data_IF_567216689926
#
_entry.id   IF_567216689926
#
_cell.length_a   1.000
_cell.length_b   1.000
_cell.length_c   1.000
_cell.angle_alpha   90.00
_cell.angle_beta   90.00
_cell.angle_gamma   90.00
#
_symmetry.space_group_name_H-M   'P 1'
#
loop_
_entity.id
_entity.type
_entity.pdbx_description
1 polymer ?
#
# COMPACT_ATOMS: atom_id res chain seq x y z
N UNK A 1 -11.56 0.29 23.34
CA UNK A 1 -12.71 1.42 22.30
C UNK A 1 -13.95 2.06 22.78
N UNK A 2 -14.26 3.67 22.45
CA UNK A 2 -15.66 4.03 22.48
C UNK A 2 -16.45 3.33 21.31
N UNK A 3 -17.41 2.78 21.38
CA UNK A 3 -18.42 1.98 20.52
C UNK A 3 -18.42 2.98 19.25
N UNK A 4 -18.74 2.45 18.46
CA UNK A 4 -19.08 3.36 17.10
C UNK A 4 -20.37 4.24 17.15
N UNK A 5 -20.62 5.08 17.06
CA UNK A 5 -21.62 5.68 17.20
C UNK A 5 -23.23 4.81 16.43
N UNK A 6 -24.08 4.86 17.11
CA UNK A 6 -25.73 4.03 16.40
C UNK A 6 -25.39 4.95 14.77
N UNK A 7 -25.60 3.61 14.09
CA UNK A 7 -25.82 4.59 12.51
C UNK A 7 -25.25 5.07 11.51
N UNK A 8 -23.50 4.64 12.08
CA UNK A 8 -22.41 4.85 10.92
C UNK A 8 -22.44 3.60 10.28
N UNK A 9 -22.10 3.42 8.92
CA UNK A 9 -21.44 2.58 7.98
C UNK A 9 -20.71 2.68 8.10
N UNK A 10 -19.68 1.22 8.48
CA UNK A 10 -18.52 0.72 8.91
C UNK A 10 -18.02 0.73 7.27
N UNK A 11 -17.11 1.43 7.04
CA UNK A 11 -15.85 1.30 5.78
C UNK A 11 -14.58 0.74 5.84
N UNK A 12 -14.07 -0.40 4.80
CA UNK A 12 -13.08 -1.14 4.99
C UNK A 12 -12.94 -0.23 3.47
N UNK A 13 -11.27 0.26 3.43
CA UNK A 13 -10.93 1.04 2.14
C UNK A 13 -10.16 -0.02 1.53
N UNK A 14 -10.04 0.00 0.79
CA UNK A 14 -9.32 -0.73 -0.38
C UNK A 14 -7.80 -0.53 -0.62
N UNK A 15 -7.55 1.08 -0.84
CA UNK A 15 -6.32 1.26 -0.69
C UNK A 15 -5.92 3.02 -0.14
N UNK A 16 -4.87 2.55 0.54
CA UNK A 16 -4.50 4.38 0.84
C UNK A 16 -2.88 4.19 1.03
N UNK A 17 -2.44 5.75 0.79
CA UNK A 17 -0.75 5.77 0.98
C UNK A 17 -0.50 6.79 2.05
N UNK A 18 -1.13 6.46 3.07
CA UNK A 18 -0.88 7.00 4.54
C UNK A 18 0.55 6.44 4.72
N UNK A 19 1.26 5.35 4.35
CA UNK A 19 1.90 5.38 4.82
C UNK A 19 3.47 5.79 4.19
N UNK A 20 3.18 6.02 2.93
CA UNK A 20 3.73 6.61 2.09
C UNK A 20 4.37 8.65 2.28
N UNK A 21 3.03 8.72 3.08
CA UNK A 21 3.14 10.33 3.87
C UNK A 21 4.23 10.38 4.62
N UNK A 22 4.19 9.15 5.98
CA UNK A 22 4.88 9.45 6.92
C UNK A 22 6.50 8.37 6.21
N UNK A 23 7.00 7.84 5.17
CA UNK A 23 8.03 7.53 4.35
C UNK A 23 8.57 9.30 3.82
N UNK A 24 7.86 9.43 3.37
CA UNK A 24 8.09 11.32 2.89
C UNK A 24 8.55 12.53 3.84
N UNK A 25 8.03 12.18 5.46
CA UNK A 25 7.95 13.46 6.24
C UNK A 25 8.13 12.39 7.72
N UNK A 26 9.20 11.53 7.45
CA UNK A 26 9.59 10.59 9.06
C UNK A 26 9.44 11.55 9.88
N UNK A 27 10.28 12.74 10.24
CA UNK A 27 10.19 13.54 11.36
C UNK A 27 8.87 13.83 12.29
N UNK A 28 7.74 13.84 11.07
CA UNK A 28 6.37 14.60 11.18
C UNK A 28 5.35 13.31 11.71
N UNK A 29 5.62 12.38 11.57
CA UNK A 29 4.74 11.07 11.71
C UNK A 29 3.65 11.16 12.86
N UNK A 30 3.84 11.53 13.85
CA UNK A 30 3.45 12.25 15.38
C UNK A 30 2.15 12.99 14.62
N UNK A 31 2.40 13.79 14.20
CA UNK A 31 1.79 15.57 13.73
C UNK A 31 0.64 14.41 12.79
N UNK A 32 1.05 14.31 11.94
CA UNK A 32 0.66 13.48 10.68
C UNK A 32 -0.43 12.41 11.05
N UNK A 33 -0.01 11.61 11.89
CA UNK A 33 -1.12 10.27 12.14
C UNK A 33 -1.84 10.36 13.31
N UNK A 34 -1.02 10.74 14.36
CA UNK A 34 -1.47 10.70 15.99
C UNK A 34 -2.46 12.42 16.32
N UNK A 35 -2.25 13.40 16.21
CA UNK A 35 -2.45 14.55 16.18
C UNK A 35 -3.64 14.93 14.59
N UNK A 36 -3.33 14.66 13.96
CA UNK A 36 -4.18 15.05 12.78
C UNK A 36 -3.86 16.34 12.01
N UNK A 37 -3.06 16.77 11.04
CA UNK A 37 -2.46 18.00 10.72
C UNK A 37 -3.62 18.60 10.34
N UNK A 38 -4.23 18.00 9.76
CA UNK A 38 -6.00 18.75 8.41
C UNK A 38 -5.40 18.61 7.03
N UNK A 39 -4.53 17.88 6.80
CA UNK A 39 -3.81 17.53 5.24
C UNK A 39 -3.98 16.48 5.18
N UNK A 40 -4.04 15.90 4.04
CA UNK A 40 -4.46 14.81 3.12
C UNK A 40 -5.83 14.06 3.98
N UNK A 41 -5.95 12.83 3.54
CA UNK A 41 -7.11 12.13 4.21
C UNK A 41 -7.44 11.34 4.82
N UNK A 42 -6.09 10.76 5.40
CA UNK A 42 -6.44 10.06 7.10
C UNK A 42 -5.46 10.35 7.73
N UNK A 43 -5.84 10.47 9.19
CA UNK A 43 -5.22 10.12 10.29
C UNK A 43 -5.77 9.57 11.39
N UNK A 44 -5.77 9.55 12.45
CA UNK A 44 -6.50 8.31 13.44
C UNK A 44 -7.61 9.25 14.51
N UNK A 45 -7.46 10.42 14.51
CA UNK A 45 -8.80 11.07 14.91
C UNK A 45 -9.53 10.89 14.00
N UNK A 46 -9.45 11.23 12.55
CA UNK A 46 -10.78 11.25 11.38
C UNK A 46 -11.03 9.69 11.53
N UNK A 47 -10.38 9.36 11.32
CA UNK A 47 -10.72 7.63 10.93
C UNK A 47 -11.33 7.02 12.41
N UNK A 48 -11.27 7.52 13.62
CA UNK A 48 -11.91 7.41 14.31
C UNK A 48 -13.73 8.13 14.17
N UNK A 49 -13.50 8.95 13.50
CA UNK A 49 -14.97 9.65 13.92
C UNK A 49 -15.38 9.58 12.84
N UNK A 50 -14.71 9.14 11.76
CA UNK A 50 -16.10 8.84 10.09
C UNK A 50 -16.01 7.35 9.96
N UNK A 51 -16.31 6.50 10.91
CA UNK A 51 -16.56 5.28 11.16
C UNK A 51 -15.77 4.01 10.15
N UNK A 52 -13.92 4.50 9.66
CA UNK A 52 -13.14 3.95 8.86
C UNK A 52 -13.07 2.38 9.71
N UNK A 53 -13.71 1.53 9.31
CA UNK A 53 -12.93 0.23 9.86
C UNK A 53 -11.86 -0.68 10.00
N UNK A 54 -11.23 -0.23 8.66
CA UNK A 54 -9.63 -0.48 8.44
C UNK A 54 -9.51 -0.46 6.97
N UNK A 55 -8.50 -0.91 6.43
CA UNK A 55 -8.14 -1.06 5.28
C UNK A 55 -6.66 -1.36 4.60
N UNK A 56 -6.68 -1.59 3.48
CA UNK A 56 -5.00 -1.98 2.92
C UNK A 56 -4.17 -0.38 3.10
N UNK A 57 -3.46 -0.60 3.68
CA UNK A 57 -1.87 0.46 4.02
C UNK A 57 -0.98 0.02 2.87
N UNK A 58 -0.84 0.66 1.94
CA UNK A 58 0.03 0.12 0.90
C UNK A 58 1.73 0.59 1.06
N UNK A 59 2.27 -0.11 0.93
CA UNK A 59 3.98 0.06 0.79
C UNK A 59 4.26 0.12 -0.33
N UNK A 60 4.22 1.48 -1.19
CA UNK A 60 4.90 2.44 -2.07
C UNK A 60 5.94 2.64 -1.87
N UNK A 61 6.99 2.70 -3.51
CA UNK A 61 8.26 2.96 -3.58
C UNK A 61 8.12 3.60 -4.81
N UNK A 62 8.03 5.18 -4.66
CA UNK A 62 8.20 6.55 -5.96
C UNK A 62 9.42 5.77 -6.61
N UNK A 63 9.34 6.20 -8.10
CA UNK A 63 10.12 5.97 -8.54
C UNK A 63 11.14 7.00 -8.33
N UNK A 64 12.56 6.61 -8.56
CA UNK A 64 13.90 7.46 -8.14
C UNK A 64 13.87 8.69 -9.14
N UNK A 65 13.41 8.50 -10.12
CA UNK A 65 13.99 9.47 -11.33
C UNK A 65 12.21 10.01 -11.41
N UNK A 66 12.47 11.43 -10.65
CA UNK A 66 10.73 12.07 -10.57
C UNK A 66 10.69 12.19 -12.41
N UNK A 67 9.63 11.54 -12.81
CA UNK A 67 9.04 11.68 -14.12
C UNK A 67 8.55 13.24 -14.17
N UNK A 68 8.54 14.65 -14.89
CA UNK A 68 7.97 15.70 -14.79
C UNK A 68 6.44 15.80 -14.47
N UNK A 69 6.30 15.40 -13.02
CA UNK A 69 4.70 15.27 -12.60
C UNK A 69 3.99 16.52 -13.13
N UNK A 70 4.55 17.35 -13.54
CA UNK A 70 3.51 18.23 -14.03
C UNK A 70 3.70 17.91 -15.44
N UNK A 71 4.16 17.75 -16.19
CA UNK A 71 3.99 16.90 -17.72
C UNK A 71 3.23 16.15 -17.83
N UNK A 72 3.78 15.01 -16.88
CA UNK A 72 2.18 13.50 -17.07
C UNK A 72 1.25 14.06 -16.84
N UNK A 73 0.72 14.62 -15.66
CA UNK A 73 -0.37 15.43 -15.18
C UNK A 73 -1.29 16.40 -16.07
N UNK A 74 -0.63 17.39 -17.24
CA UNK A 74 -0.88 18.30 -17.86
C UNK A 74 -1.54 17.34 -19.20
N UNK A 75 -0.49 16.32 -19.54
CA UNK A 75 -0.74 15.18 -20.87
C UNK A 75 -1.91 14.41 -20.09
N UNK A 76 -2.36 13.77 -19.00
CA UNK A 76 -3.05 13.11 -18.65
C UNK A 76 -4.87 13.71 -18.28
N UNK A 77 -4.74 15.19 -18.22
CA UNK A 77 -5.83 15.91 -18.81
C UNK A 77 -6.56 16.15 -20.12
N UNK A 78 -5.53 15.77 -21.14
CA UNK A 78 -6.19 15.96 -22.42
C UNK A 78 -6.03 14.40 -22.96
N UNK A 79 -7.32 13.61 -22.88
CA UNK A 79 -7.21 12.13 -23.64
C UNK A 79 -7.28 12.95 -24.95
N UNK A 80 -6.82 12.34 -25.83
CA UNK A 80 -5.74 10.16 -25.74
C UNK A 80 -4.98 11.02 -25.02
N UNK A 81 -4.40 9.75 -24.02
CA UNK A 81 -2.92 10.28 -23.90
C UNK A 81 -2.37 8.47 -23.60
N UNK A 82 -1.28 8.52 -23.21
CA UNK A 82 -0.03 7.31 -23.38
C UNK A 82 1.26 7.74 -22.28
N UNK A 83 1.40 7.37 -21.44
CA UNK A 83 2.22 7.75 -20.59
C UNK A 83 3.65 6.52 -20.56
N UNK A 84 4.54 6.65 -20.78
CA UNK A 84 5.54 5.99 -20.82
C UNK A 84 5.34 5.04 -19.37
N UNK A 85 5.87 3.55 -19.33
CA UNK A 85 6.14 3.29 -18.18
C UNK A 85 8.08 3.70 -17.53
N UNK A 86 8.06 3.92 -16.38
CA UNK A 86 9.22 4.11 -15.83
C UNK A 86 10.02 2.62 -15.57
N UNK A 87 11.59 3.36 -15.86
CA UNK A 87 12.42 1.84 -15.11
C UNK A 87 11.94 0.82 -14.14
N UNK A 88 12.38 0.12 -13.94
CA UNK A 88 12.28 -0.93 -12.71
C UNK A 88 13.20 -0.53 -11.49
N UNK A 89 12.63 -0.41 -10.53
CA UNK A 89 13.62 -0.03 -9.06
C UNK A 89 13.88 -1.71 -8.86
N UNK A 90 15.54 -1.84 -8.92
CA UNK A 90 15.99 -3.03 -8.51
C UNK A 90 15.91 -3.43 -6.74
N UNK A 91 15.88 -4.70 -7.05
CA UNK A 91 15.58 -5.43 -5.78
C UNK A 91 16.78 -4.60 -4.40
N UNK A 92 17.46 -4.53 -4.45
CA UNK A 92 18.90 -3.86 -3.74
C UNK A 92 18.78 -2.42 -3.75
N UNK A 93 17.93 -1.46 -4.47
CA UNK A 93 17.19 -0.29 -4.14
C UNK A 93 15.99 -0.45 -3.50
N UNK A 94 15.17 -1.31 -3.22
CA UNK A 94 13.30 -1.42 -3.26
C UNK A 94 13.81 -1.75 -1.58
N UNK A 95 14.93 -2.81 -1.73
CA UNK A 95 14.23 -3.83 0.14
C UNK A 95 14.73 -2.98 1.44
N UNK A 96 15.59 -2.06 1.55
CA UNK A 96 15.57 -1.20 2.48
C UNK A 96 14.31 0.26 2.66
N UNK A 97 13.80 0.97 1.43
CA UNK A 97 12.93 1.61 1.79
C UNK A 97 11.21 1.06 2.07
N UNK A 98 11.27 -0.11 1.47
CA UNK A 98 10.12 -0.77 1.66
C UNK A 98 10.21 -1.14 3.37
N UNK A 99 11.10 -1.50 3.66
CA UNK A 99 11.49 -2.35 4.76
C UNK A 99 10.97 -1.15 5.80
N UNK A 100 11.40 0.08 5.49
CA UNK A 100 11.20 1.30 6.33
C UNK A 100 9.88 1.56 6.47
N UNK A 101 8.86 1.83 5.36
CA UNK A 101 7.67 1.78 5.30
C UNK A 101 7.08 0.85 6.07
N UNK A 102 7.05 -0.39 5.99
CA UNK A 102 6.77 -1.69 6.65
C UNK A 102 7.12 -1.48 7.99
N UNK A 103 7.87 -0.38 8.63
CA UNK A 103 8.41 -0.26 10.20
C UNK A 103 7.23 1.28 10.22
N UNK A 104 6.87 2.14 9.77
CA UNK A 104 6.18 3.05 9.82
C UNK A 104 4.66 2.53 9.65
N UNK A 105 4.46 1.58 9.70
CA UNK A 105 3.02 0.68 9.90
C UNK A 105 2.85 -0.29 11.26
N UNK A 106 4.21 -0.35 11.46
CA UNK A 106 4.27 -1.31 12.56
C UNK A 106 4.37 -0.24 13.86
N UNK A 107 5.39 0.96 13.32
CA UNK A 107 5.02 2.22 14.60
C UNK A 107 3.74 2.88 15.03
N UNK A 108 2.32 3.16 13.80
CA UNK A 108 1.16 3.44 13.81
C UNK A 108 0.31 2.59 14.84
N UNK A 109 0.58 0.94 14.62
CA UNK A 109 0.33 -0.01 15.53
C UNK A 109 0.52 -0.09 16.79
N UNK A 110 2.04 0.30 17.49
CA UNK A 110 2.59 0.84 18.78
C UNK A 110 2.01 1.97 19.03
N UNK A 111 1.78 3.11 18.37
CA UNK A 111 1.46 4.60 18.73
C UNK A 111 0.22 4.94 18.67
N UNK A 112 -0.64 4.21 18.20
CA UNK A 112 -1.68 4.06 18.50
C UNK A 112 -3.07 3.93 19.68
N UNK A 113 -1.89 3.10 20.59
CA UNK A 113 -2.49 2.51 21.59
C UNK A 113 -3.56 1.39 21.81
N UNK A 114 -3.64 0.48 20.62
CA UNK A 114 -4.71 -0.25 20.73
C UNK A 114 -5.53 0.16 19.91
N UNK A 115 -5.73 1.64 19.36
CA UNK A 115 -6.94 1.45 17.82
C UNK A 115 -6.92 1.29 17.18
N UNK A 116 -5.73 1.16 16.64
CA UNK A 116 -5.49 0.07 15.21
C UNK A 116 -4.61 -1.22 15.05
N UNK A 117 -4.96 -2.19 14.56
CA UNK A 117 -4.09 -3.63 14.31
C UNK A 117 -3.55 -4.17 13.22
N UNK A 118 -2.63 -4.24 13.21
CA UNK A 118 -2.19 -5.30 12.21
C UNK A 118 -2.70 -6.61 11.80
N UNK A 119 -3.19 -6.49 10.94
CA UNK A 119 -4.24 -7.93 10.76
C UNK A 119 -3.80 -9.10 10.05
N UNK A 120 -3.27 -10.04 10.35
CA UNK A 120 -2.45 -11.71 9.36
C UNK A 120 -3.66 -12.30 8.87
N UNK A 121 -4.79 -12.53 9.76
CA UNK A 121 -5.91 -12.89 9.53
C UNK A 121 -7.23 -12.77 9.35
N UNK A 122 -8.14 -13.29 8.36
CA UNK A 122 -9.63 -12.85 8.08
C UNK A 122 -10.19 -12.46 9.83
N UNK A 123 -9.85 -13.79 11.07
CA UNK A 123 -10.66 -13.74 12.34
C UNK A 123 -9.92 -12.76 12.47
N UNK A 124 -8.69 -12.14 12.77
CA UNK A 124 -8.13 -10.82 13.68
C UNK A 124 -8.94 -9.67 12.42
N UNK A 125 -9.39 -9.53 11.62
CA UNK A 125 -9.87 -8.34 10.97
C UNK A 125 -11.38 -8.31 11.45
N UNK A 126 -11.87 -9.99 11.64
CA UNK A 126 -13.30 -9.73 12.35
C UNK A 126 -13.72 -9.73 14.09
N UNK A 127 -12.19 -9.35 14.54
CA UNK A 127 -12.22 -9.00 15.96
C UNK A 127 -12.71 -7.71 15.58
N UNK A 128 -11.64 -7.05 15.25
CA UNK A 128 -11.00 -5.52 15.12
C UNK A 128 -12.61 -4.97 14.90
N UNK A 129 -13.20 -5.49 13.28
CA UNK A 129 -14.92 -4.89 13.43
C UNK A 129 -15.84 -4.63 14.45
N UNK A 130 -15.37 -6.33 14.84
CA UNK A 130 -16.16 -6.13 16.32
C UNK A 130 -16.05 -5.23 17.61
N UNK A 131 -14.77 -4.99 17.89
CA UNK A 131 -14.73 -3.86 19.04
C UNK A 131 -14.59 -2.37 19.00
N UNK A 132 -14.40 -2.28 17.42
CA UNK A 132 -13.98 -0.76 17.01
C UNK A 132 -12.81 -0.55 16.86
N UNK A 133 -11.27 -1.69 16.69
CA UNK A 133 -10.21 -1.55 16.36
C UNK A 133 -10.09 -1.40 14.90
N UNK A 134 -8.97 -0.48 14.26
CA UNK A 134 -9.14 -0.30 13.28
C UNK A 134 -8.03 -1.46 12.52
N UNK A 135 -8.51 -2.28 11.72
CA UNK A 135 -8.02 -3.37 11.08
C UNK A 135 -7.05 -2.85 9.67
N UNK A 136 -5.53 -2.89 10.07
CA UNK A 136 -4.90 -2.49 8.93
C UNK A 136 -4.47 -3.90 8.09
N UNK A 137 -4.40 -4.07 7.14
CA UNK A 137 -3.56 -4.83 6.06
C UNK A 137 -2.51 -4.26 5.70
N UNK A 138 -1.34 -5.11 5.74
CA UNK A 138 0.10 -4.50 5.13
C UNK A 138 -0.09 -5.22 3.99
N UNK A 139 -0.16 -4.00 3.03
CA UNK A 139 -0.10 -4.20 1.47
C UNK A 139 1.23 -3.99 0.90
N UNK A 140 1.56 -4.84 -0.52
CA UNK A 140 3.35 -4.18 -1.05
C UNK A 140 2.13 -3.58 -2.36
N UNK A 141 2.11 -2.59 -2.97
CA UNK A 141 1.92 -2.19 -4.28
C UNK A 141 3.17 -2.32 -5.35
N UNK A 142 3.47 -2.90 -5.86
CA UNK A 142 4.52 -2.98 -7.06
C UNK A 142 5.49 -4.12 -5.86
N UNK A 143 5.85 -5.22 -6.60
CA UNK A 143 6.82 -6.30 -5.62
C UNK A 143 8.03 -6.03 -6.13
N UNK A 144 8.92 -4.96 -5.96
CA UNK A 144 10.22 -4.22 -6.20
C UNK A 144 11.46 -4.85 -5.01
N UNK A 145 10.40 -5.40 -4.12
CA UNK A 145 10.87 -4.85 -2.84
C UNK A 145 10.98 -6.91 -2.92
N UNK A 146 10.70 -7.46 -3.68
CA UNK A 146 10.65 -9.14 -3.43
C UNK A 146 11.44 -9.48 -4.54
N UNK A 147 12.79 -10.84 -3.90
CA UNK A 147 13.64 -10.80 -4.94
C UNK A 147 13.41 -12.24 -5.74
N UNK A 148 13.90 -12.52 -6.67
CA UNK A 148 13.60 -14.05 -7.72
C UNK A 148 13.57 -15.22 -7.11
N UNK A 149 14.56 -15.59 -5.78
CA UNK A 149 14.42 -16.40 -4.80
C UNK A 149 12.92 -16.63 -3.99
N UNK A 150 12.59 -15.40 -4.11
CA UNK A 150 11.07 -15.25 -3.14
C UNK A 150 11.73 -15.29 -1.71
N UNK A 151 13.04 -14.89 -0.94
CA UNK A 151 13.50 -15.31 0.38
C UNK A 151 12.49 -13.99 0.90
N UNK A 152 12.64 -12.87 0.38
CA UNK A 152 12.01 -11.54 1.16
C UNK A 152 10.90 -11.68 1.01
N UNK A 153 9.72 -12.56 -0.10
CA UNK A 153 8.28 -12.82 0.38
C UNK A 153 8.12 -13.16 1.61
N UNK A 154 8.61 -14.49 2.00
CA UNK A 154 8.92 -15.02 3.17
C UNK A 154 8.98 -13.98 4.40
N UNK A 155 9.71 -13.33 4.53
CA UNK A 155 10.40 -12.65 5.43
C UNK A 155 8.83 -10.88 5.57
N UNK A 156 8.58 -10.97 4.36
CA UNK A 156 7.34 -9.67 4.61
C UNK A 156 6.05 -10.37 4.98
N UNK A 157 6.08 -11.97 4.75
CA UNK A 157 5.07 -12.41 5.14
C UNK A 157 4.84 -12.67 6.69
N UNK A 158 5.82 -13.02 7.14
CA UNK A 158 5.97 -13.31 8.63
C UNK A 158 5.94 -11.93 9.05
N UNK A 159 6.44 -11.06 8.67
CA UNK A 159 6.14 -9.74 9.38
C UNK A 159 4.34 -9.27 8.99
N UNK A 160 3.55 -9.75 8.44
CA UNK A 160 2.78 -9.33 8.27
C UNK A 160 2.11 -9.55 7.09
N UNK A 161 2.78 -9.35 5.87
CA UNK A 161 2.06 -8.84 4.86
C UNK A 161 0.90 -9.75 3.91
N UNK A 162 0.04 -9.51 3.97
CA UNK A 162 -1.65 -10.22 3.38
C UNK A 162 -2.12 -9.96 1.92
N UNK A 163 -1.41 -8.61 1.44
CA UNK A 163 -1.52 -8.57 0.05
C UNK A 163 -0.45 -7.81 -0.71
N UNK A 164 -0.30 -8.50 -1.74
CA UNK A 164 0.40 -8.01 -2.85
C UNK A 164 0.29 -7.76 -4.35
N UNK A 165 0.18 -6.47 -4.92
CA UNK A 165 0.29 -6.37 -5.95
C UNK A 165 1.62 -6.50 -6.89
N UNK A 166 1.67 -7.71 -8.17
CA UNK A 166 2.98 -8.13 -8.78
C UNK A 166 3.89 -6.71 -9.09
N UNK A 167 2.83 -5.95 -9.42
CA UNK A 167 3.25 -4.54 -10.42
C UNK A 167 2.35 -3.38 -10.17
N UNK A 168 3.03 -2.32 -9.97
CA UNK A 168 2.48 -0.78 -10.17
C UNK A 168 2.33 -0.49 -11.69
N UNK A 169 2.07 1.02 -12.31
CA UNK A 169 2.63 1.36 -13.22
C UNK A 169 4.08 1.59 -13.54
N UNK A 170 4.51 0.45 -13.23
CA UNK A 170 5.81 0.66 -13.46
C UNK A 170 6.38 -1.19 -13.35
N UNK A 171 6.95 -1.42 -14.43
CA UNK A 171 7.43 -3.23 -14.28
C UNK A 171 8.29 -3.29 -13.13
N UNK A 172 8.12 -4.90 -12.69
CA UNK A 172 9.01 -5.66 -11.88
C UNK A 172 9.75 -6.72 -12.89
N UNK A 173 10.63 -7.35 -12.17
CA UNK A 173 11.00 -8.49 -12.33
C UNK A 173 9.26 -10.12 -12.75
N UNK A 174 8.44 -9.77 -12.16
CA UNK A 174 7.47 -10.53 -11.73
C UNK A 174 6.18 -9.97 -12.88
N UNK A 175 6.13 -8.80 -13.50
CA UNK A 175 5.16 -8.25 -14.57
C UNK A 175 5.45 -6.87 -15.28
N UNK A 176 4.99 -6.82 -16.23
CA UNK A 176 5.36 -5.40 -17.09
C UNK A 176 4.87 -3.97 -16.71
N UNK A 177 4.06 -4.07 -15.42
CA UNK A 177 3.29 -2.90 -15.17
C UNK A 177 2.13 -2.22 -16.11
N UNK A 178 1.37 -1.50 -15.68
CA UNK A 178 -0.10 -1.09 -15.89
C UNK A 178 0.24 0.42 -16.46
N UNK A 179 0.38 0.94 -18.19
CA UNK A 179 0.51 2.14 -18.33
C UNK A 179 -0.65 3.04 -18.07
N UNK A 180 -0.17 4.22 -17.58
CA UNK A 180 -1.26 5.54 -17.76
C UNK A 180 -1.63 5.94 -19.15
N UNK A 181 -2.51 5.17 -20.05
CA UNK A 181 -3.22 5.55 -20.94
C UNK A 181 -4.79 5.56 -21.11
N UNK A 182 -5.32 6.66 -21.61
CA UNK A 182 -6.91 6.61 -22.02
C UNK A 182 -6.61 7.16 -23.78
N UNK A 183 -7.99 6.42 -24.50
CA UNK A 183 -8.63 4.95 -23.98
C UNK A 183 -7.92 3.67 -23.63
N UNK A 184 -7.98 3.28 -22.59
CA UNK A 184 -7.62 1.43 -22.37
C UNK A 184 -8.03 0.65 -21.77
N UNK A 185 -7.82 -0.35 -21.71
CA UNK A 185 -8.72 -1.80 -21.45
C UNK A 185 -7.96 -2.54 -20.52
N UNK A 186 -8.35 -3.44 -19.71
CA UNK A 186 -8.01 -4.58 -19.08
C UNK A 186 -6.66 -5.49 -19.39
N UNK A 187 -6.45 -5.43 -21.04
CA UNK A 187 -5.52 -6.13 -21.38
C UNK A 187 -4.39 -5.36 -22.08
N UNK A 188 -3.82 -5.11 -21.25
CA UNK A 188 -2.58 -3.75 -21.27
C UNK A 188 -1.15 -4.56 -21.45
N UNK A 189 -0.65 -5.12 -22.41
CA UNK A 189 0.57 -5.58 -22.64
C UNK A 189 0.85 -7.61 -22.09
N UNK A 190 2.39 -7.91 -21.73
CA UNK A 190 2.39 -8.94 -22.09
C UNK A 190 2.53 -9.70 -20.51
N UNK A 191 1.37 -9.29 -19.35
CA UNK A 191 1.10 -9.51 -18.24
C UNK A 191 2.06 -10.57 -17.10
N UNK A 192 2.01 -11.31 -16.68
CA UNK A 192 3.09 -11.96 -15.92
C UNK A 192 4.59 -12.82 -16.56
N UNK A 193 5.59 -12.50 -16.18
CA UNK A 193 6.57 -13.20 -16.27
C UNK A 193 6.62 -14.66 -15.85
N UNK A 194 7.44 -15.47 -16.66
CA UNK A 194 7.12 -16.50 -15.47
C UNK A 194 7.87 -16.58 -14.04
N UNK A 195 9.37 -15.56 -13.89
CA UNK A 195 9.02 -15.06 -12.41
C UNK A 195 7.22 -14.82 -11.44
N UNK A 196 6.86 -13.83 -12.18
CA UNK A 196 5.52 -13.18 -11.47
C UNK A 196 4.60 -14.30 -11.38
N UNK A 197 4.55 -15.88 -12.39
CA UNK A 197 3.79 -16.54 -12.19
C UNK A 197 4.51 -17.85 -10.66
N UNK A 198 5.61 -17.93 -10.78
CA UNK A 198 6.51 -18.20 -9.81
C UNK A 198 5.62 -17.63 -8.00
N UNK A 199 5.91 -16.50 -8.06
CA UNK A 199 5.45 -15.29 -7.30
C UNK A 199 4.02 -15.82 -6.62
N UNK A 200 2.80 -15.92 -7.96
CA UNK A 200 1.53 -15.78 -7.19
C UNK A 200 1.31 -17.16 -6.73
N UNK A 201 2.46 -18.67 -7.12
CA UNK A 201 1.95 -19.47 -6.90
C UNK A 201 2.63 -19.57 -5.59
N UNK A 202 3.56 -19.11 -5.08
CA UNK A 202 4.16 -18.70 -3.47
C UNK A 202 3.15 -18.20 -2.55
N UNK A 203 2.46 -17.36 -3.14
CA UNK A 203 1.62 -16.48 -2.12
C UNK A 203 0.43 -17.28 -1.88
N UNK A 204 -0.51 -18.06 -3.24
CA UNK A 204 -1.08 -18.91 -2.56
C UNK A 204 -0.91 -20.10 -1.68
N UNK A 205 0.66 -20.48 -1.22
CA UNK A 205 1.05 -21.36 -0.47
C UNK A 205 1.04 -21.11 0.72
N UNK A 206 1.22 -19.08 1.03
CA UNK A 206 1.93 -18.90 1.69
C UNK A 206 0.11 -18.55 3.10
#
# INVERSE_FOLDING_TARGET
GRPRGRGMIPVFDGHNDLVLRLVLEPDRRDEIFLAGEGKGHLDLPRMRASGFAGGFFAVYLPSPVAHDDARAQAAMERPPYALPLPDMIPFAAAIGPALAASGHLAWMERASAGALKICRTAAEVRACLADGTIAAILHMEGAEAIDDSLDALHLFHAMGLRSLGPVWSRPTIFGHGVPFAFPSGPDTGPGLTDAGKRLVRECNAL
#
